data_IF_539561462907
#
_entry.id   IF_539561462907
#
_cell.length_a   1.000
_cell.length_b   1.000
_cell.length_c   1.000
_cell.angle_alpha   90.00
_cell.angle_beta   90.00
_cell.angle_gamma   90.00
#
_symmetry.space_group_name_H-M   'P 1'
#
loop_
_entity.id
_entity.type
_entity.pdbx_description
1 polymer ?
#
# COMPACT_ATOMS: atom_id res chain seq x y z
N UNK A 1 -5.01 -32.93 -18.10
CA UNK A 1 -3.54 -31.91 -18.36
C UNK A 1 -4.30 -31.80 -19.72
N UNK A 2 -4.22 -30.46 -19.84
CA UNK A 2 -4.45 -30.16 -21.37
C UNK A 2 -3.14 -29.21 -21.85
N UNK A 3 -2.47 -29.64 -22.99
CA UNK A 3 -1.15 -28.84 -23.36
C UNK A 3 -1.89 -27.63 -24.30
N UNK A 4 -1.01 -26.82 -24.57
CA UNK A 4 -1.81 -24.93 -25.07
C UNK A 4 -0.49 -24.53 -25.83
N UNK A 5 -0.60 -24.57 -27.30
CA UNK A 5 0.28 -23.78 -28.10
C UNK A 5 0.63 -22.51 -28.33
N UNK A 6 1.22 -21.62 -28.20
CA UNK A 6 1.01 -20.44 -28.27
C UNK A 6 2.89 -20.11 -29.06
N UNK A 7 2.34 -19.15 -29.13
CA UNK A 7 3.98 -17.97 -29.82
C UNK A 7 4.19 -17.11 -29.32
N UNK A 8 3.71 -16.77 -27.69
CA UNK A 8 4.17 -16.18 -26.68
C UNK A 8 3.62 -16.19 -25.04
N UNK A 9 4.54 -16.48 -24.41
CA UNK A 9 4.18 -16.32 -23.48
C UNK A 9 4.18 -14.82 -22.09
N UNK A 10 3.59 -14.68 -21.75
CA UNK A 10 3.83 -13.31 -20.74
C UNK A 10 3.39 -13.87 -19.54
N UNK A 11 4.54 -14.10 -18.45
CA UNK A 11 4.09 -14.95 -17.46
C UNK A 11 4.48 -13.95 -15.51
N UNK A 12 3.32 -13.46 -15.33
CA UNK A 12 3.44 -12.16 -14.30
C UNK A 12 2.77 -13.32 -12.76
N UNK A 13 3.14 -13.83 -12.31
CA UNK A 13 3.12 -14.75 -11.40
C UNK A 13 3.40 -14.47 -10.12
N UNK A 14 4.47 -13.54 -9.70
CA UNK A 14 5.52 -13.00 -8.11
C UNK A 14 5.77 -11.81 -8.07
N UNK A 15 5.56 -11.53 -6.93
CA UNK A 15 6.33 -10.19 -6.47
C UNK A 15 7.11 -10.27 -5.72
N UNK A 16 8.40 -9.08 -6.32
CA UNK A 16 9.40 -9.21 -6.02
C UNK A 16 9.66 -8.08 -4.93
N UNK A 17 10.84 -8.17 -3.82
CA UNK A 17 11.27 -6.50 -3.33
C UNK A 17 12.23 -5.91 -4.70
N UNK A 18 12.09 -4.73 -4.58
CA UNK A 18 12.70 -4.22 -4.98
C UNK A 18 14.30 -4.10 -5.12
N UNK A 19 15.51 -3.86 -5.63
CA UNK A 19 16.49 -3.88 -4.94
C UNK A 19 17.14 -2.82 -4.15
N UNK A 20 16.60 -1.89 -3.88
CA UNK A 20 16.84 -0.49 -3.16
C UNK A 20 16.41 -1.19 -1.65
N UNK A 21 15.57 -1.92 -1.66
CA UNK A 21 15.40 -2.48 -0.24
C UNK A 21 16.46 -3.26 0.51
N UNK A 22 17.12 -4.02 -0.11
CA UNK A 22 18.40 -5.15 0.25
C UNK A 22 19.28 -4.23 0.87
N UNK A 23 19.79 -2.89 0.01
CA UNK A 23 20.43 -1.91 0.29
C UNK A 23 20.04 -0.69 1.31
N UNK A 24 18.75 -1.12 2.03
CA UNK A 24 18.51 0.22 3.07
C UNK A 24 18.54 -0.24 4.21
N UNK A 25 19.08 -0.83 4.75
CA UNK A 25 19.42 -1.19 6.49
C UNK A 25 18.45 -1.87 7.03
N UNK A 26 16.96 -1.69 6.44
CA UNK A 26 15.68 -2.11 7.14
C UNK A 26 15.26 -3.17 7.33
N UNK A 27 14.56 -4.19 8.44
CA UNK A 27 14.32 -5.46 8.35
C UNK A 27 13.42 -5.77 7.74
N UNK A 28 13.97 -6.69 6.90
CA UNK A 28 13.17 -7.83 6.21
C UNK A 28 12.42 -8.89 6.30
N UNK A 29 11.57 -9.62 5.69
CA UNK A 29 11.35 -11.16 5.96
C UNK A 29 12.39 -11.68 4.88
N UNK A 30 12.33 -13.39 5.24
CA UNK A 30 13.11 -14.20 4.36
C UNK A 30 13.05 -13.80 2.92
N UNK A 31 12.03 -13.09 2.41
CA UNK A 31 11.37 -13.26 1.02
C UNK A 31 12.15 -11.63 0.57
N UNK A 32 12.59 -11.21 1.64
CA UNK A 32 13.55 -9.35 1.52
C UNK A 32 11.94 -8.32 1.26
N UNK A 33 11.15 -9.08 2.00
CA UNK A 33 9.76 -7.39 1.92
C UNK A 33 10.06 -6.94 3.38
N UNK A 34 9.73 -6.00 3.70
CA UNK A 34 10.09 -4.65 4.74
C UNK A 34 8.98 -5.65 5.58
N UNK A 35 9.85 -5.98 7.17
CA UNK A 35 9.06 -6.39 7.81
C UNK A 35 8.27 -5.41 8.69
N UNK A 36 7.11 -5.12 8.79
CA UNK A 36 6.15 -4.08 9.53
C UNK A 36 5.59 -4.70 11.37
N UNK A 37 5.18 -3.69 11.77
CA UNK A 37 4.40 -4.28 13.03
C UNK A 37 2.95 -3.91 12.72
N UNK A 38 1.88 -4.41 13.11
CA UNK A 38 0.89 -4.29 13.22
C UNK A 38 0.20 -2.41 13.04
N UNK A 39 1.23 -1.55 13.26
CA UNK A 39 0.74 -0.25 12.87
C UNK A 39 1.35 -0.16 11.76
N UNK A 40 2.15 -0.62 10.86
CA UNK A 40 2.62 -0.81 9.59
C UNK A 40 3.66 0.07 9.47
N UNK A 41 4.95 0.42 10.46
CA UNK A 41 5.82 0.98 11.13
C UNK A 41 6.77 -0.41 10.46
N UNK A 42 7.87 -0.12 10.11
CA UNK A 42 9.03 -0.24 9.86
C UNK A 42 9.65 -1.22 11.58
N UNK A 43 9.91 -3.04 11.22
CA UNK A 43 10.43 -3.28 12.82
C UNK A 43 11.44 -2.84 13.06
N UNK A 44 12.47 -2.32 12.45
CA UNK A 44 13.98 -1.79 12.52
C UNK A 44 13.99 0.04 12.24
N UNK A 45 12.82 0.28 11.83
CA UNK A 45 12.77 2.11 11.81
C UNK A 45 11.50 2.78 11.64
N UNK A 46 11.41 2.94 13.36
CA UNK A 46 10.01 3.57 13.89
C UNK A 46 9.07 4.79 12.86
N UNK A 47 10.51 5.77 12.38
CA UNK A 47 9.89 6.41 11.61
C UNK A 47 9.59 6.20 9.91
N UNK A 48 9.93 4.84 9.56
CA UNK A 48 9.66 4.13 8.11
C UNK A 48 8.20 2.68 8.41
N UNK A 49 7.11 3.33 7.77
CA UNK A 49 6.36 2.86 7.43
C UNK A 49 6.29 2.05 5.54
N UNK A 50 5.18 0.77 5.93
CA UNK A 50 5.44 -0.15 4.35
C UNK A 50 3.84 -0.33 4.58
N UNK A 51 3.29 -0.49 3.35
CA UNK A 51 2.19 -0.98 3.31
C UNK A 51 1.78 -1.61 1.67
N UNK A 52 0.96 -2.43 1.23
CA UNK A 52 0.58 -3.02 -0.15
C UNK A 52 2.02 -4.33 0.03
N UNK A 53 2.18 -4.42 -1.35
CA UNK A 53 3.10 -5.95 -1.69
C UNK A 53 4.24 -5.53 -1.10
N UNK A 54 4.89 -4.50 -0.91
CA UNK A 54 6.68 -4.44 -0.36
C UNK A 54 6.11 -4.45 1.04
N UNK A 55 5.34 -4.55 1.90
CA UNK A 55 5.42 -5.11 3.54
C UNK A 55 5.05 -6.33 3.41
N UNK A 56 5.73 -6.52 4.82
CA UNK A 56 5.25 -8.27 5.19
C UNK A 56 4.86 -8.17 7.08
N UNK A 57 3.57 -8.38 6.86
CA UNK A 57 3.10 -7.73 8.30
C UNK A 57 3.39 -9.40 9.63
N UNK A 58 4.27 -9.03 10.32
CA UNK A 58 4.30 -10.68 10.87
C UNK A 58 3.62 -10.29 12.39
N UNK A 59 3.19 -11.37 12.78
CA UNK A 59 3.37 -12.69 12.26
C UNK A 59 2.29 -13.24 11.54
N UNK A 60 1.52 -12.47 10.86
CA UNK A 60 0.58 -12.99 10.15
C UNK A 60 0.73 -12.61 8.51
N UNK A 61 1.58 -12.85 7.56
CA UNK A 61 1.42 -12.91 6.67
C UNK A 61 0.48 -12.99 5.63
N UNK A 62 0.38 -12.26 4.82
CA UNK A 62 -0.84 -11.95 3.78
C UNK A 62 0.01 -12.41 2.37
N UNK A 63 -1.34 -12.56 1.46
CA UNK A 63 -0.99 -12.93 0.15
C UNK A 63 -0.68 -11.50 -0.61
N UNK A 64 0.24 -11.28 -1.36
CA UNK A 64 0.64 -9.90 -2.13
C UNK A 64 -0.96 -10.08 -3.06
N UNK A 65 -1.65 -9.23 -2.32
CA UNK A 65 -2.97 -8.69 -3.38
C UNK A 65 -3.66 -7.18 -3.02
N UNK A 66 -3.82 -6.50 -4.17
CA UNK A 66 -3.89 -5.12 -3.89
C UNK A 66 -4.91 -4.62 -3.19
N UNK A 67 -6.29 -5.50 -2.54
CA UNK A 67 -7.27 -5.62 -1.81
C UNK A 67 -6.57 -4.97 -0.35
N UNK A 68 -5.38 -5.83 0.06
CA UNK A 68 -4.76 -5.45 1.47
C UNK A 68 -4.15 -4.08 1.18
N UNK A 69 -2.99 -4.07 0.22
CA UNK A 69 -2.66 -2.51 0.23
C UNK A 69 -4.02 -1.28 0.16
N UNK A 70 -5.46 -1.45 -0.31
CA UNK A 70 -6.58 -0.77 -0.45
C UNK A 70 -6.73 -0.43 0.98
N UNK A 71 -7.27 -1.81 2.12
CA UNK A 71 -7.61 -1.29 3.32
C UNK A 71 -6.62 -1.17 4.18
N UNK A 72 -5.20 -1.17 4.32
CA UNK A 72 -3.97 -0.75 4.85
C UNK A 72 -3.59 0.84 4.52
N UNK A 73 -4.35 1.54 3.49
CA UNK A 73 -4.10 2.96 2.88
C UNK A 73 -4.43 4.34 4.03
N UNK A 74 -5.82 3.89 4.43
CA UNK A 74 -6.65 4.73 5.91
C UNK A 74 -5.59 4.97 7.11
N UNK A 75 -5.39 3.41 7.45
CA UNK A 75 -4.53 3.23 8.63
C UNK A 75 -3.15 3.82 8.46
N UNK A 76 -2.70 3.62 7.15
CA UNK A 76 -1.62 4.04 6.89
C UNK A 76 -1.32 5.75 7.01
N UNK A 77 -2.28 6.24 6.18
CA UNK A 77 -2.83 7.96 6.46
C UNK A 77 -2.73 8.09 7.56
N UNK A 78 -3.63 7.60 8.69
CA UNK A 78 -4.00 7.93 10.02
C UNK A 78 -2.64 7.77 10.37
N UNK A 79 -1.58 6.87 10.42
CA UNK A 79 -0.21 6.30 11.46
C UNK A 79 0.78 7.50 10.83
N UNK A 80 0.76 7.99 9.40
CA UNK A 80 1.61 8.98 9.77
C UNK A 80 1.18 9.78 10.21
N UNK A 81 -0.02 10.50 9.99
CA UNK A 81 -0.31 11.58 10.87
C UNK A 81 -0.19 11.61 12.04
N UNK A 82 -0.53 10.73 12.79
CA UNK A 82 -0.49 10.33 14.30
C UNK A 82 0.81 10.51 14.47
N UNK A 83 1.69 9.48 14.15
CA UNK A 83 3.32 9.57 14.34
C UNK A 83 3.99 11.32 13.78
N UNK A 84 3.51 11.60 12.87
CA UNK A 84 4.24 13.33 13.17
C UNK A 84 3.61 14.16 13.93
N UNK A 85 2.75 13.78 14.66
CA UNK A 85 1.77 14.63 16.05
C UNK A 85 2.54 14.39 17.15
N UNK A 86 2.42 13.08 17.36
CA UNK A 86 2.97 12.15 18.50
C UNK A 86 2.19 11.76 18.84
N UNK A 87 0.64 11.26 18.34
CA UNK A 87 -0.48 10.86 18.69
C UNK A 87 0.06 9.70 18.64
N UNK A 88 -1.19 8.40 19.15
CA UNK A 88 -1.37 7.04 19.18
C UNK A 88 -1.67 6.67 17.92
N UNK A 89 -1.01 5.36 17.56
CA UNK A 89 -0.93 4.67 16.32
C UNK A 89 -2.37 3.67 16.36
N UNK A 90 -2.56 3.67 15.44
CA UNK A 90 -3.91 2.10 14.97
C UNK A 90 -3.58 1.11 14.74
N UNK A 91 -3.72 0.12 14.77
CA UNK A 91 -3.30 -1.29 14.57
C UNK A 91 -4.53 -1.61 13.54
N UNK A 92 -3.53 -2.16 12.47
CA UNK A 92 -4.44 -2.56 11.27
C UNK A 92 -4.16 -4.24 11.66
N UNK A 93 -5.46 -4.65 10.91
CA UNK A 93 -5.87 -6.65 11.19
C UNK A 93 -6.02 -6.78 9.73
N UNK A 94 -5.89 -6.98 8.71
CA UNK A 94 -6.19 -7.52 8.12
C UNK A 94 -7.21 -8.72 7.73
N UNK A 95 -8.31 -8.91 6.86
CA UNK A 95 -8.69 -9.79 7.08
C UNK A 95 -8.65 -11.18 6.73
N UNK A 96 -9.25 -11.98 6.83
CA UNK A 96 -8.75 -13.57 6.35
C UNK A 96 -8.79 -14.39 5.48
N UNK A 97 -9.95 -13.72 4.74
CA UNK A 97 -10.30 -14.15 3.54
C UNK A 97 -10.58 -12.72 2.94
N UNK A 98 -10.59 -13.01 1.10
CA UNK A 98 -11.30 -11.77 0.43
C UNK A 98 -11.44 -12.37 -0.89
N UNK A 99 -12.66 -12.07 -1.47
CA UNK A 99 -13.04 -12.29 -3.14
C UNK A 99 -11.54 -11.45 -4.19
N UNK A 100 -11.58 -12.47 -5.04
CA UNK A 100 -10.57 -12.43 -6.14
C UNK A 100 -11.33 -12.62 -7.00
N UNK A 101 -11.25 -11.54 -7.81
CA UNK A 101 -11.87 -11.72 -9.31
C UNK A 101 -11.03 -11.40 -10.44
N UNK A 102 -10.94 -12.47 -11.40
CA UNK A 102 -9.92 -12.39 -12.57
C UNK A 102 -10.91 -12.66 -14.07
N UNK A 103 -10.93 -11.76 -14.63
CA UNK A 103 -11.36 -11.69 -16.24
C UNK A 103 -10.54 -12.65 -16.90
N UNK A 104 -11.73 -13.54 -17.77
CA UNK A 104 -11.02 -14.44 -18.51
C UNK A 104 -11.35 -13.87 -19.83
N UNK A 105 -10.37 -14.05 -20.96
CA UNK A 105 -10.45 -13.70 -22.20
C UNK A 105 -11.59 -14.10 -23.23
N UNK A 106 -12.18 -14.93 -22.46
CA UNK A 106 -13.62 -15.10 -23.13
C UNK A 106 -15.00 -14.49 -22.62
N UNK A 107 -15.08 -13.55 -21.92
CA UNK A 107 -15.41 -12.93 -21.74
C UNK A 107 -17.00 -12.99 -20.28
N UNK A 108 -16.23 -14.07 -19.58
CA UNK A 108 -16.14 -14.16 -18.36
C UNK A 108 -15.60 -13.88 -17.29
N UNK A 109 -15.73 -14.12 -15.67
CA UNK A 109 -14.56 -14.07 -14.77
C UNK A 109 -14.40 -15.10 -14.17
N UNK A 110 -13.50 -15.60 -12.95
CA UNK A 110 -13.25 -16.56 -12.01
C UNK A 110 -13.43 -15.87 -11.08
N UNK A 111 -14.30 -16.32 -9.72
CA UNK A 111 -14.41 -15.74 -8.42
C UNK A 111 -13.81 -16.89 -8.04
N UNK A 112 -12.77 -16.37 -6.85
CA UNK A 112 -12.06 -17.35 -5.78
C UNK A 112 -12.42 -16.53 -4.84
N UNK A 113 -12.49 -17.25 -3.82
CA UNK A 113 -13.15 -16.95 -2.15
C UNK A 113 -12.64 -18.34 -1.55
N UNK A 114 -11.33 -18.28 -0.73
CA UNK A 114 -11.27 -19.37 0.62
C UNK A 114 -11.24 -20.85 -0.61
N UNK A 115 -11.41 -21.79 -0.50
CA UNK A 115 -11.71 -22.94 -1.42
C UNK A 115 -12.74 -22.54 -2.34
N UNK A 116 -13.44 -22.15 -2.62
CA UNK A 116 -14.56 -21.93 -3.55
C UNK A 116 -13.89 -21.13 -4.48
N UNK A 117 -14.28 -21.61 -5.90
CA UNK A 117 -14.12 -20.86 -6.91
C UNK A 117 -15.03 -21.28 -7.96
N UNK A 118 -15.92 -20.18 -8.92
CA UNK A 118 -16.46 -20.54 -9.98
C UNK A 118 -16.50 -19.78 -11.19
N UNK A 119 -16.86 -19.71 -12.68
CA UNK A 119 -17.25 -19.11 -13.51
C UNK A 119 -18.08 -18.47 -13.92
N UNK A 120 -18.19 -17.39 -14.24
CA UNK A 120 -19.34 -17.19 -14.63
C UNK A 120 -19.20 -15.93 -15.40
N UNK A 121 -20.42 -15.17 -16.40
CA UNK A 121 -20.26 -14.00 -17.10
C UNK A 121 -20.83 -12.86 -15.53
N UNK A 122 -21.13 -13.37 -15.24
CA UNK A 122 -21.81 -12.38 -13.82
C UNK A 122 -21.04 -11.95 -12.99
N UNK A 123 -19.95 -12.49 -12.64
CA UNK A 123 -18.51 -11.95 -11.97
C UNK A 123 -18.06 -11.28 -12.89
N UNK A 124 -17.84 -11.34 -14.07
CA UNK A 124 -16.96 -9.97 -14.69
C UNK A 124 -17.98 -8.46 -14.67
N UNK A 125 -19.33 -9.05 -14.56
CA UNK A 125 -20.03 -7.62 -14.40
C UNK A 125 -19.67 -6.89 -13.10
N UNK A 126 -20.06 -8.04 -11.91
CA UNK A 126 -19.66 -7.42 -10.41
C UNK A 126 -17.93 -7.03 -10.27
N UNK A 127 -17.02 -7.57 -11.13
CA UNK A 127 -15.73 -7.53 -11.48
C UNK A 127 -16.09 -5.61 -11.98
N UNK A 128 -16.15 -5.50 -13.21
CA UNK A 128 -16.21 -4.12 -13.22
C UNK A 128 -17.35 -3.28 -12.84
N UNK A 129 -18.28 -3.31 -12.17
CA UNK A 129 -18.74 -2.52 -11.08
C UNK A 129 -17.97 -2.05 -9.85
N UNK A 130 -17.49 -3.58 -9.20
CA UNK A 130 -16.41 -2.50 -8.24
C UNK A 130 -15.45 -2.19 -8.72
N UNK A 131 -15.04 -2.05 -10.14
CA UNK A 131 -13.42 -1.13 -10.47
C UNK A 131 -14.16 -0.38 -10.90
N UNK A 132 -15.30 0.41 -11.22
CA UNK A 132 -15.50 1.38 -11.53
C UNK A 132 -16.08 1.89 -10.40
N UNK A 133 -16.85 1.41 -9.77
CA UNK A 133 -16.92 2.41 -8.38
C UNK A 133 -15.38 2.67 -7.41
N UNK A 134 -14.50 1.89 -7.78
CA UNK A 134 -13.22 2.38 -7.02
C UNK A 134 -12.50 3.43 -7.68
N UNK A 135 -12.33 3.03 -9.18
CA UNK A 135 -12.01 4.46 -10.26
C UNK A 135 -12.76 5.69 -9.75
N UNK A 136 -14.36 5.75 -9.72
CA UNK A 136 -15.24 6.96 -9.51
C UNK A 136 -14.14 7.82 -8.51
N UNK A 137 -13.27 7.32 -7.12
CA UNK A 137 -13.16 7.85 -6.14
C UNK A 137 -11.41 8.65 -6.48
N UNK A 138 -11.36 8.34 -7.88
CA UNK A 138 -9.90 9.05 -8.28
C UNK A 138 -10.29 9.66 -9.27
N UNK A 139 -11.23 9.88 -10.28
CA UNK A 139 -12.07 10.68 -11.26
C UNK A 139 -12.13 11.90 -11.19
N UNK A 140 -12.78 12.33 -9.77
CA UNK A 140 -12.98 14.02 -9.81
C UNK A 140 -12.48 14.26 -8.59
N UNK A 141 -11.13 14.43 -8.12
CA UNK A 141 -10.08 14.53 -7.61
C UNK A 141 -9.57 16.20 -8.21
N UNK A 142 -10.76 17.53 -7.53
CA UNK A 142 -10.66 18.28 -7.38
C UNK A 142 -9.20 18.45 -6.77
N UNK A 143 -8.17 19.09 -7.25
CA UNK A 143 -7.04 19.24 -6.63
C UNK A 143 -7.34 20.32 -5.31
N UNK A 144 -7.18 19.67 -4.41
CA UNK A 144 -7.26 20.51 -2.89
C UNK A 144 -6.08 21.63 -3.51
N UNK A 145 -7.10 22.84 -2.82
CA UNK A 145 -5.83 23.72 -2.81
C UNK A 145 -4.58 23.63 -2.04
N UNK A 146 -3.66 23.64 -2.18
CA UNK A 146 -2.25 23.53 -1.59
C UNK A 146 -2.35 23.92 -0.44
N UNK A 147 -2.45 22.89 0.74
CA UNK A 147 -2.47 23.08 1.83
C UNK A 147 -1.81 24.03 2.41
N UNK A 148 -2.57 25.22 2.98
CA UNK A 148 -1.83 26.24 3.82
C UNK A 148 -0.41 26.03 4.36
N UNK A 149 0.83 26.66 4.15
CA UNK A 149 1.48 26.48 4.49
C UNK A 149 1.68 25.58 6.43
N UNK A 150 2.00 24.23 6.27
CA UNK A 150 1.79 23.85 7.78
C UNK A 150 2.59 24.15 8.65
N UNK A 151 1.80 25.22 9.35
CA UNK A 151 2.45 25.86 10.81
C UNK A 151 3.06 24.87 12.04
N UNK A 152 4.38 24.44 11.76
CA UNK A 152 5.44 23.39 12.00
C UNK A 152 5.15 23.31 13.66
N UNK A 153 3.97 24.18 14.24
CA UNK A 153 3.89 24.46 16.14
C UNK A 153 3.33 23.00 16.19
N UNK A 154 3.09 21.90 16.21
CA UNK A 154 2.84 20.72 16.04
C UNK A 154 3.81 19.51 16.17
N UNK A 155 4.60 19.16 15.11
CA UNK A 155 5.82 18.32 14.85
C UNK A 155 6.11 18.11 15.86
N UNK A 156 6.32 16.49 16.22
CA UNK A 156 6.82 16.05 17.38
C UNK A 156 8.51 16.04 17.12
N UNK A 157 9.14 17.12 17.98
CA UNK A 157 10.57 17.40 18.12
C UNK A 157 11.40 16.01 18.17
N UNK A 158 11.39 15.11 18.64
CA UNK A 158 11.53 13.94 18.53
C UNK A 158 11.66 13.28 17.20
N UNK A 159 11.57 13.56 15.97
CA UNK A 159 11.12 13.22 14.69
C UNK A 159 12.09 13.07 13.94
N UNK A 160 12.40 14.87 13.95
CA UNK A 160 13.95 14.66 13.11
C UNK A 160 14.07 16.12 13.93
N UNK A 161 15.47 16.68 14.80
CA UNK A 161 16.21 17.52 14.91
C UNK A 161 16.55 18.75 13.61
N UNK A 162 16.98 17.68 12.28
CA UNK A 162 17.72 18.40 11.24
C UNK A 162 16.72 19.34 10.64
N UNK A 163 14.93 19.02 10.70
CA UNK A 163 14.29 19.76 9.85
C UNK A 163 13.89 21.55 10.00
N UNK A 164 14.23 21.45 11.33
CA UNK A 164 14.47 22.96 12.03
C UNK A 164 15.39 23.55 11.30
N UNK A 165 16.39 22.75 10.80
CA UNK A 165 17.51 24.08 10.17
C UNK A 165 17.40 24.06 8.89
N UNK A 166 17.19 23.17 8.25
CA UNK A 166 16.70 23.53 7.05
C UNK A 166 15.65 24.63 6.73
N UNK A 167 14.71 24.56 7.27
CA UNK A 167 13.38 25.41 7.03
C UNK A 167 13.85 27.41 7.20
N UNK A 168 14.64 27.28 8.51
CA UNK A 168 14.99 28.51 8.83
C UNK A 168 16.40 28.83 7.08
N UNK A 169 16.86 28.11 6.60
CA UNK A 169 17.45 28.08 5.92
C UNK A 169 17.26 29.20 4.59
N UNK A 170 15.88 28.48 4.09
CA UNK A 170 14.84 28.59 2.92
C UNK A 170 14.14 30.28 3.21
N UNK A 171 14.20 30.13 4.25
CA UNK A 171 13.78 32.15 4.42
C UNK A 171 14.89 33.18 4.36
N UNK A 172 15.83 32.57 4.27
CA UNK A 172 16.87 34.15 4.22
C UNK A 172 17.03 34.03 2.65
N UNK A 173 16.72 33.52 1.88
CA UNK A 173 16.93 33.37 0.16
C UNK A 173 15.84 33.67 -0.45
N UNK A 174 14.82 34.75 -0.10
CA UNK A 174 14.50 35.36 -1.25
C UNK A 174 14.86 36.21 -2.20
N UNK A 175 15.02 36.21 -3.43
CA UNK A 175 15.24 37.29 -4.34
C UNK A 175 15.02 38.43 -4.21
N UNK A 176 15.48 39.74 -4.49
CA UNK A 176 14.67 41.60 -4.87
C UNK A 176 13.77 41.30 -5.51
#
# INVERSE_FOLDING_TARGET
NSRHEFDACFLVSAVAPGALIAGSGLATDDRGFIAVSTTLQSRSHPAVFASGDIASLSPQARPKAGVFAVRAGPILAHNLRQYALGGRLRSWRPQRQYLALIGTADGGAIAVRGKHASKSRLWLYLKHWIDRRWMAKYTDLEMPAPPAPVRLAGINPKIHPQIKTKINGARAAAPP
#
